data_IF_489986701941
#
_entry.id   IF_489986701941
#
_cell.length_a   1.000
_cell.length_b   1.000
_cell.length_c   1.000
_cell.angle_alpha   90.00
_cell.angle_beta   90.00
_cell.angle_gamma   90.00
#
_symmetry.space_group_name_H-M   'P 1'
#
loop_
_entity.id
_entity.type
_entity.pdbx_description
1 polymer ?
#
# COMPACT_ATOMS: atom_id res chain seq x y z
N UNK A 1 -6.11 14.24 12.64
CA UNK A 1 -4.96 13.65 13.18
C UNK A 1 -4.44 12.80 12.22
N UNK A 2 -3.51 13.12 12.01
CA UNK A 2 -1.94 12.67 10.54
C UNK A 2 -2.08 11.52 10.41
N UNK A 3 -2.66 10.82 9.02
CA UNK A 3 -2.56 8.96 8.75
C UNK A 3 -1.19 9.29 7.96
N UNK A 4 -0.49 10.05 8.33
CA UNK A 4 1.44 10.22 7.50
C UNK A 4 1.84 9.13 8.28
N UNK A 5 2.27 8.06 7.16
CA UNK A 5 3.88 7.19 7.41
C UNK A 5 3.36 5.94 7.93
N UNK A 6 2.97 5.37 8.19
CA UNK A 6 2.47 3.97 7.21
C UNK A 6 3.26 3.44 6.86
N UNK A 7 5.03 3.64 6.71
CA UNK A 7 5.24 3.21 5.16
C UNK A 7 7.04 2.76 5.80
N UNK A 8 7.61 1.99 5.43
CA UNK A 8 9.37 1.72 6.26
C UNK A 8 10.15 2.03 4.34
N UNK A 9 10.59 2.59 4.25
CA UNK A 9 11.71 2.37 3.10
C UNK A 9 13.01 1.37 3.29
N UNK A 10 13.26 0.65 2.69
CA UNK A 10 14.77 -0.17 2.82
C UNK A 10 15.60 -0.58 1.63
N UNK A 11 16.75 -0.27 1.88
CA UNK A 11 17.58 -0.03 1.13
C UNK A 11 18.55 -1.76 0.83
N UNK A 12 18.73 -2.43 -0.20
CA UNK A 12 19.32 -3.47 -0.01
C UNK A 12 19.56 -4.25 -1.46
N UNK A 13 21.08 -4.92 -1.53
CA UNK A 13 21.24 -5.35 -2.68
C UNK A 13 20.65 -5.63 -3.62
N UNK A 14 19.54 -6.16 -3.71
CA UNK A 14 18.32 -6.75 -4.02
C UNK A 14 16.80 -6.53 -3.87
N UNK A 15 15.86 -6.66 -4.69
CA UNK A 15 14.69 -6.33 -3.96
C UNK A 15 13.92 -7.14 -3.63
N UNK A 16 14.40 -8.65 -3.55
CA UNK A 16 13.74 -9.76 -2.46
C UNK A 16 14.67 -9.27 -1.22
N UNK A 17 15.94 -9.31 -1.09
CA UNK A 17 16.11 -8.97 0.16
C UNK A 17 16.15 -7.59 0.72
N UNK A 18 15.22 -7.01 0.03
CA UNK A 18 14.73 -5.60 0.73
C UNK A 18 13.60 -5.95 1.43
N UNK A 19 12.46 -6.78 0.31
CA UNK A 19 11.42 -7.48 1.36
C UNK A 19 11.61 -8.46 2.23
N UNK A 20 12.62 -9.34 2.17
CA UNK A 20 12.34 -10.01 3.13
C UNK A 20 12.96 -9.48 4.13
N UNK A 21 14.30 -8.52 4.23
CA UNK A 21 14.20 -7.74 5.55
C UNK A 21 13.07 -6.86 5.97
N UNK A 22 12.15 -6.73 5.08
CA UNK A 22 10.72 -5.83 5.68
C UNK A 22 9.62 -6.29 6.27
N UNK A 23 9.50 -7.05 5.96
CA UNK A 23 8.96 -8.26 6.17
C UNK A 23 9.13 -8.59 7.50
N UNK A 24 10.44 -9.43 8.04
CA UNK A 24 10.57 -9.61 9.13
C UNK A 24 10.89 -8.15 9.93
N UNK A 25 10.89 -7.00 9.80
CA UNK A 25 11.30 -5.86 10.83
C UNK A 25 9.49 -5.60 10.56
N UNK A 26 8.68 -5.58 9.97
CA UNK A 26 7.24 -5.63 10.00
C UNK A 26 6.86 -6.97 10.95
N UNK A 27 7.36 -7.35 11.28
CA UNK A 27 6.70 -9.06 12.12
C UNK A 27 5.81 -9.80 11.32
N UNK A 28 5.46 -9.29 10.00
CA UNK A 28 4.40 -10.04 8.94
C UNK A 28 4.30 -10.54 8.02
N UNK A 29 3.35 -11.19 7.21
CA UNK A 29 3.67 -11.73 6.10
C UNK A 29 3.57 -11.14 4.69
N UNK A 30 4.57 -11.57 3.91
CA UNK A 30 4.38 -10.74 2.66
C UNK A 30 3.03 -10.60 1.81
N UNK A 31 2.13 -11.55 2.76
CA UNK A 31 0.87 -11.58 1.67
C UNK A 31 0.24 -10.12 2.72
N UNK A 32 0.63 -9.77 3.66
CA UNK A 32 0.06 -8.56 4.36
C UNK A 32 0.92 -7.24 4.24
N UNK A 33 1.88 -7.25 3.17
CA UNK A 33 2.25 -6.42 2.84
C UNK A 33 2.04 -5.85 1.45
N UNK A 34 1.89 -4.45 1.39
CA UNK A 34 1.91 -3.50 0.10
C UNK A 34 3.45 -3.05 -0.07
N UNK A 35 4.15 -3.92 -1.15
CA UNK A 35 5.02 -3.64 -1.98
C UNK A 35 5.24 -2.93 -2.76
N UNK A 36 6.19 -1.41 -2.82
CA UNK A 36 6.07 -0.32 -4.11
C UNK A 36 7.68 -0.57 -4.01
N UNK A 37 8.19 -1.22 -5.60
CA UNK A 37 9.99 -0.33 -5.60
C UNK A 37 9.74 0.92 -6.15
N UNK A 38 10.73 1.58 -5.36
CA UNK A 38 11.22 2.90 -5.76
C UNK A 38 12.01 3.23 -6.68
N UNK A 39 13.36 1.99 -6.31
CA UNK A 39 14.61 2.12 -7.59
C UNK A 39 14.86 0.56 -7.52
N UNK A 40 15.35 0.20 -8.64
CA UNK A 40 15.87 -1.05 -9.18
C UNK A 40 17.22 -1.07 -8.55
N UNK A 41 17.57 -2.52 -8.55
CA UNK A 41 19.10 -2.52 -8.80
C UNK A 41 20.11 -1.86 -9.64
N UNK A 42 20.79 -1.30 -9.43
CA UNK A 42 21.74 -1.73 -11.19
C UNK A 42 23.19 -1.89 -10.42
N UNK A 43 23.99 -3.17 -11.31
CA UNK A 43 24.63 -3.14 -11.15
C UNK A 43 25.83 -2.14 -12.10
N UNK A 44 27.13 -1.65 -11.32
CA UNK A 44 27.70 -0.50 -12.45
C UNK A 44 28.46 -1.20 -12.89
N UNK A 45 28.67 -0.86 -14.04
CA UNK A 45 30.30 -0.54 -14.57
C UNK A 45 31.79 -0.26 -14.18
N UNK A 46 31.96 -1.16 -14.18
CA UNK A 46 33.83 -1.33 -14.10
C UNK A 46 34.16 -0.75 -12.43
N UNK A 47 33.26 -1.44 -11.39
CA UNK A 47 33.40 -1.06 -9.79
C UNK A 47 32.68 0.26 -9.34
N UNK A 48 32.32 0.74 -10.22
CA UNK A 48 31.22 2.29 -10.34
C UNK A 48 30.47 2.47 -10.59
N UNK A 49 29.41 2.93 -9.44
CA UNK A 49 28.04 3.19 -9.62
C UNK A 49 27.46 2.15 -9.15
N UNK A 50 27.51 1.03 -8.08
CA UNK A 50 26.06 -0.15 -8.10
C UNK A 50 25.04 0.63 -7.50
N UNK A 51 23.99 0.99 -7.63
CA UNK A 51 23.06 1.36 -7.03
C UNK A 51 21.91 0.10 -6.20
N UNK A 52 21.48 0.02 -5.20
CA UNK A 52 21.09 -0.60 -4.29
C UNK A 52 19.46 -0.55 -4.91
N UNK A 53 18.77 -1.58 -4.09
CA UNK A 53 17.09 -1.67 -4.50
C UNK A 53 16.55 -0.65 -3.81
N UNK A 54 15.68 -0.14 -4.04
CA UNK A 54 14.68 1.32 -2.90
C UNK A 54 13.31 0.30 -2.65
N UNK A 55 12.58 -0.50 -1.53
CA UNK A 55 11.56 -0.76 -1.45
C UNK A 55 11.22 -0.61 -0.43
N UNK A 56 9.70 0.46 -0.45
CA UNK A 56 8.66 0.61 0.12
C UNK A 56 7.48 -0.03 0.71
N UNK A 57 7.53 -0.45 2.02
CA UNK A 57 6.61 -1.50 2.65
C UNK A 57 5.29 -0.71 3.43
N UNK A 58 4.35 -1.16 3.33
CA UNK A 58 3.07 -0.40 4.31
C UNK A 58 2.64 -1.72 4.10
N UNK A 59 2.07 -1.65 5.81
CA UNK A 59 0.91 -2.84 6.21
C UNK A 59 -0.58 -2.84 5.53
N UNK A 60 -1.09 -3.86 4.90
CA UNK A 60 -1.97 -4.04 4.37
C UNK A 60 -3.31 -4.18 5.54
N UNK A 61 -3.28 -4.65 7.09
CA UNK A 61 -3.82 -4.68 8.39
C UNK A 61 -2.85 -4.68 9.34
N UNK A 62 -3.14 -4.02 9.96
CA UNK A 62 -2.35 -3.97 11.79
C UNK A 62 -1.60 -2.36 11.66
N UNK A 63 -1.61 -2.30 12.90
CA UNK A 63 -0.33 -0.82 12.91
C UNK A 63 0.88 -1.05 13.35
N UNK A 64 1.89 -0.71 13.20
CA UNK A 64 3.26 -0.54 13.01
C UNK A 64 3.00 -0.88 14.62
N UNK A 65 4.19 -1.81 15.04
CA UNK A 65 4.78 -1.57 16.27
C UNK A 65 5.25 -0.41 17.06
N UNK A 66 5.03 0.25 17.82
CA UNK A 66 5.82 2.18 18.07
C UNK A 66 7.36 1.86 17.92
N UNK A 67 8.05 0.81 18.53
CA UNK A 67 9.20 0.18 18.82
C UNK A 67 9.79 0.61 17.32
N UNK A 68 9.48 0.43 15.98
CA UNK A 68 10.23 0.60 14.94
C UNK A 68 10.14 2.02 14.44
N UNK A 69 9.32 3.06 14.87
CA UNK A 69 9.34 4.45 14.45
C UNK A 69 10.46 4.95 15.36
N UNK A 70 11.11 4.38 16.92
CA UNK A 70 12.50 4.98 17.57
C UNK A 70 14.03 4.39 17.32
N UNK A 71 14.02 3.74 16.49
CA UNK A 71 15.00 3.24 16.51
C UNK A 71 16.25 3.83 14.90
N UNK A 72 15.79 5.02 14.87
CA UNK A 72 16.82 6.23 14.40
C UNK A 72 17.76 6.96 15.40
N UNK A 73 17.15 6.59 16.68
CA UNK A 73 18.10 7.35 17.81
C UNK A 73 19.21 6.31 18.79
N UNK A 74 19.45 5.27 18.12
CA UNK A 74 20.48 4.30 18.98
C UNK A 74 21.90 4.34 17.79
N UNK A 75 22.04 4.88 16.44
CA UNK A 75 23.28 5.37 15.80
C UNK A 75 23.99 5.89 16.14
N UNK A 76 23.69 7.44 17.05
CA UNK A 76 24.22 8.87 17.17
C UNK A 76 24.77 9.12 18.25
N UNK A 77 24.91 8.40 19.61
CA UNK A 77 25.42 8.70 20.60
C UNK A 77 26.85 8.75 20.94
N UNK A 78 27.48 8.40 19.97
CA UNK A 78 28.87 8.67 20.39
C UNK A 78 29.44 9.84 19.73
N UNK A 79 28.97 10.72 19.12
CA UNK A 79 29.35 12.19 18.60
C UNK A 79 28.93 13.14 19.02
N UNK A 80 27.95 13.94 20.28
CA UNK A 80 27.36 15.12 20.70
C UNK A 80 27.56 15.00 22.45
N UNK A 81 28.88 14.46 22.68
CA UNK A 81 29.36 15.68 23.55
C UNK A 81 29.28 16.79 22.98
N UNK A 82 29.41 17.76 23.32
CA UNK A 82 29.07 19.20 23.74
C UNK A 82 28.14 20.01 23.43
N UNK A 83 27.98 20.86 24.40
CA UNK A 83 26.61 21.62 24.79
C UNK A 83 25.47 21.36 25.28
N UNK A 84 25.60 21.28 26.43
CA UNK A 84 24.59 21.87 27.74
C UNK A 84 23.88 22.80 27.24
N UNK A 85 22.55 22.51 28.04
CA UNK A 85 21.50 23.08 29.01
C UNK A 85 20.95 22.25 29.00
N UNK A 86 21.09 21.27 29.89
CA UNK A 86 19.97 20.70 30.84
C UNK A 86 20.06 21.66 31.99
N UNK A 87 19.14 22.67 32.91
CA UNK A 87 19.05 23.30 33.55
C UNK A 87 18.21 24.19 33.92
N UNK A 88 16.79 24.62 34.87
CA UNK A 88 16.35 25.72 34.74
C UNK A 88 14.94 25.20 33.77
N UNK A 89 13.86 24.57 34.04
CA UNK A 89 12.48 25.15 33.99
C UNK A 89 11.47 23.81 35.03
N UNK A 90 11.99 23.10 35.50
CA UNK A 90 11.25 22.40 36.49
C UNK A 90 10.63 22.64 37.64
N UNK A 91 10.21 23.91 37.68
CA UNK A 91 9.63 24.70 38.74
C UNK A 91 7.86 25.79 38.47
N UNK A 92 6.80 24.39 38.51
CA UNK A 92 5.55 25.26 38.90
C UNK A 92 4.73 23.93 38.69
N UNK A 93 4.21 22.88 39.32
CA UNK A 93 3.51 22.79 40.09
C UNK A 93 1.97 23.01 39.56
N UNK A 94 1.41 21.70 39.45
CA UNK A 94 1.25 21.02 41.04
C UNK A 94 -0.72 20.26 40.65
N UNK A 95 -1.11 19.34 40.77
CA UNK A 95 -2.46 19.19 41.28
C UNK A 95 -3.60 19.18 40.64
N UNK A 96 -4.31 18.25 39.89
CA UNK A 96 -5.54 17.27 40.25
C UNK A 96 -6.99 17.87 40.36
N UNK A 97 -8.15 17.63 39.85
CA UNK A 97 -9.18 16.91 39.43
C UNK A 97 -10.21 17.32 38.82
N UNK A 98 -11.09 15.93 38.41
CA UNK A 98 -12.51 15.95 38.22
C UNK A 98 -13.34 16.30 37.34
N UNK A 99 -13.72 14.99 36.74
CA UNK A 99 -14.76 14.55 36.06
C UNK A 99 -16.30 15.62 35.93
N UNK A 100 -16.89 15.39 34.24
CA UNK A 100 -17.81 15.44 33.99
C UNK A 100 -18.62 16.88 32.91
N UNK A 101 -19.23 16.30 32.30
CA UNK A 101 -20.48 16.66 31.07
C UNK A 101 -20.74 18.52 30.42
N UNK A 102 -20.43 18.15 29.27
CA UNK A 102 -21.08 17.85 27.88
C UNK A 102 -21.89 19.68 27.82
N UNK A 103 -21.61 20.42 26.80
CA UNK A 103 -22.39 21.09 26.43
C UNK A 103 -21.79 21.02 24.71
N UNK A 104 -22.57 20.29 23.80
CA UNK A 104 -22.41 20.74 22.06
C UNK A 104 -20.87 20.66 21.76
N UNK A 105 -21.08 19.38 20.91
CA UNK A 105 -21.83 18.56 20.24
C UNK A 105 -22.93 19.30 18.89
N UNK A 106 -22.14 19.87 17.79
CA UNK A 106 -22.66 20.47 16.93
C UNK A 106 -21.43 19.91 15.69
N UNK A 107 -20.31 20.22 15.59
CA UNK A 107 -19.17 19.99 14.60
C UNK A 107 -18.71 18.49 14.30
N UNK A 108 -18.52 17.74 15.31
CA UNK A 108 -17.35 16.26 15.20
C UNK A 108 -18.36 15.18 14.55
N UNK A 109 -19.42 15.05 14.18
CA UNK A 109 -20.52 13.94 13.22
C UNK A 109 -20.94 13.86 11.84
N UNK A 110 -20.04 14.89 11.54
CA UNK A 110 -20.09 15.06 9.83
C UNK A 110 -19.32 14.00 9.20
N UNK A 111 -17.73 14.24 9.63
CA UNK A 111 -16.75 13.58 8.66
C UNK A 111 -16.60 12.26 8.46
N UNK A 112 -16.78 11.92 9.60
CA UNK A 112 -17.05 9.77 9.89
C UNK A 112 -17.57 9.36 8.86
N UNK A 113 -19.20 10.28 8.80
CA UNK A 113 -20.31 9.56 7.69
C UNK A 113 -19.71 9.25 6.20
N UNK A 114 -18.89 11.12 5.74
CA UNK A 114 -18.38 11.15 4.65
C UNK A 114 -17.59 9.75 4.00
N UNK A 115 -16.41 9.64 4.51
CA UNK A 115 -15.61 8.92 4.83
C UNK A 115 -15.99 7.43 4.08
N UNK A 116 -16.88 6.89 4.68
CA UNK A 116 -17.35 5.23 4.46
C UNK A 116 -18.63 5.39 3.41
N UNK A 117 -19.49 6.33 3.34
CA UNK A 117 -20.28 6.83 2.15
C UNK A 117 -19.87 7.26 0.81
N UNK A 118 -18.41 7.79 1.15
CA UNK A 118 -17.69 8.16 -0.43
C UNK A 118 -17.19 6.77 -1.11
N UNK A 119 -16.61 5.99 -0.07
CA UNK A 119 -15.73 4.53 -0.15
C UNK A 119 -16.96 3.85 -0.93
N UNK A 120 -18.33 3.96 -0.10
CA UNK A 120 -19.45 2.89 -0.87
C UNK A 120 -19.69 3.11 -2.03
N UNK A 121 -20.02 4.32 -2.75
CA UNK A 121 -20.42 4.90 -3.40
C UNK A 121 -19.52 4.79 -4.77
N UNK A 122 -18.05 4.55 -4.37
CA UNK A 122 -17.03 4.43 -5.23
C UNK A 122 -16.99 3.13 -5.95
N UNK A 123 -16.93 1.96 -4.71
CA UNK A 123 -16.86 0.84 -4.84
C UNK A 123 -18.40 0.34 -6.03
N UNK A 124 -19.37 0.67 -5.76
CA UNK A 124 -20.56 0.77 -6.65
C UNK A 124 -20.37 1.01 -7.87
N UNK A 125 -19.78 2.50 -8.28
CA UNK A 125 -19.51 2.65 -10.14
C UNK A 125 -18.59 1.99 -10.40
N UNK A 126 -17.55 1.36 -9.57
CA UNK A 126 -16.71 0.60 -10.45
C UNK A 126 -16.75 -0.79 -10.46
N UNK A 127 -17.92 -1.41 -9.68
CA UNK A 127 -18.46 -2.55 -9.66
C UNK A 127 -19.46 -2.67 -10.82
N UNK A 128 -20.30 -2.01 -11.22
CA UNK A 128 -21.57 -1.49 -12.30
C UNK A 128 -20.40 -1.14 -13.64
N UNK A 129 -19.22 -0.49 -13.69
CA UNK A 129 -18.63 -0.63 -14.81
C UNK A 129 -18.20 -1.85 -15.28
N UNK A 130 -16.94 -2.69 -14.20
CA UNK A 130 -16.63 -3.85 -14.20
C UNK A 130 -17.82 -4.69 -15.11
N UNK A 131 -19.30 -5.04 -14.02
CA UNK A 131 -20.37 -6.03 -14.80
C UNK A 131 -20.32 -4.92 -15.80
N UNK A 132 -20.89 -3.97 -16.51
CA UNK A 132 -21.26 -3.74 -17.51
C UNK A 132 -20.47 -4.19 -18.93
N UNK A 133 -19.17 -4.35 -18.56
CA UNK A 133 -17.86 -4.46 -19.21
C UNK A 133 -17.84 -5.92 -19.75
N UNK A 134 -17.63 -6.34 -18.80
CA UNK A 134 -17.54 -7.81 -18.50
C UNK A 134 -18.61 -8.51 -19.26
N UNK A 135 -20.04 -8.26 -19.13
CA UNK A 135 -20.98 -8.76 -19.66
C UNK A 135 -21.00 -8.82 -20.88
N UNK A 136 -20.81 -7.41 -21.57
CA UNK A 136 -20.52 -6.82 -23.27
C UNK A 136 -19.49 -8.04 -24.08
N UNK A 137 -18.79 -8.83 -23.06
CA UNK A 137 -17.30 -9.46 -23.66
C UNK A 137 -18.45 -11.14 -23.55
N UNK A 138 -19.99 -11.26 -22.84
CA UNK A 138 -19.97 -12.25 -22.58
C UNK A 138 -19.38 -13.06 -21.50
N UNK A 139 -18.88 -12.40 -20.61
CA UNK A 139 -18.51 -13.42 -19.15
C UNK A 139 -19.63 -12.89 -18.12
N UNK A 140 -19.76 -13.84 -17.16
CA UNK A 140 -20.55 -13.47 -16.18
C UNK A 140 -19.25 -13.64 -14.95
N UNK A 141 -19.31 -12.60 -14.23
CA UNK A 141 -17.88 -12.66 -13.27
C UNK A 141 -18.48 -11.25 -12.17
N UNK A 142 -18.01 -12.12 -10.81
CA UNK A 142 -18.61 -11.68 -9.73
C UNK A 142 -17.10 -10.92 -9.18
N UNK A 143 -17.37 -9.65 -8.93
CA UNK A 143 -15.57 -9.05 -8.40
C UNK A 143 -16.31 -8.75 -6.74
N UNK A 144 -14.78 -8.98 -6.47
CA UNK A 144 -14.99 -8.48 -5.05
C UNK A 144 -13.96 -7.44 -5.13
N UNK A 145 -14.21 -5.81 -4.79
CA UNK A 145 -13.76 -4.85 -4.29
C UNK A 145 -12.75 -4.27 -3.79
N UNK A 146 -11.71 -4.31 -3.25
CA UNK A 146 -10.81 -3.85 -1.98
C UNK A 146 -10.35 -2.63 -2.08
N UNK A 147 -10.64 -1.55 -1.88
CA UNK A 147 -10.13 -0.13 -1.29
C UNK A 147 -8.61 -0.19 -0.46
N UNK A 148 -7.60 0.05 -0.57
CA UNK A 148 -6.07 0.88 0.08
C UNK A 148 -6.10 1.40 -0.60
N UNK A 149 -4.86 2.43 0.46
CA UNK A 149 -4.09 3.84 -0.15
C UNK A 149 -4.97 4.32 -1.17
N UNK A 150 -5.91 4.36 -1.33
CA UNK A 150 -6.78 5.16 -2.25
C UNK A 150 -6.20 4.29 -3.58
N UNK A 151 -6.32 3.30 -3.51
CA UNK A 151 -6.21 2.49 -4.93
C UNK A 151 -6.82 1.46 -4.92
N UNK A 152 -7.68 1.11 -5.83
CA UNK A 152 -8.51 -0.19 -5.93
C UNK A 152 -8.32 -1.13 -6.59
N UNK A 153 -8.26 -2.42 -6.38
CA UNK A 153 -8.26 -3.59 -6.51
C UNK A 153 -9.33 -4.81 -6.55
N UNK A 154 -9.92 -4.90 -7.56
CA UNK A 154 -10.93 -5.73 -8.26
C UNK A 154 -10.56 -7.09 -8.37
N UNK A 155 -10.98 -8.20 -7.67
CA UNK A 155 -10.48 -9.24 -7.28
C UNK A 155 -11.28 -10.05 -7.93
N UNK A 156 -11.07 -11.22 -9.08
CA UNK A 156 -11.89 -12.40 -9.39
C UNK A 156 -11.23 -13.98 -8.93
N UNK A 157 -11.99 -14.17 -7.84
CA UNK A 157 -11.06 -15.44 -7.32
C UNK A 157 -11.40 -16.99 -8.39
N UNK A 158 -13.21 -17.01 -8.97
CA UNK A 158 -12.90 -18.08 -9.11
C UNK A 158 -14.37 -17.44 -10.40
N UNK A 159 -13.73 -18.14 -11.87
CA UNK A 159 -14.72 -17.91 -12.92
C UNK A 159 -13.97 -18.96 -13.96
N UNK A 160 -14.97 -19.55 -14.69
CA UNK A 160 -14.76 -21.08 -15.47
C UNK A 160 -13.46 -19.72 -16.93
N UNK A 161 -14.18 -18.78 -17.00
CA UNK A 161 -13.27 -17.96 -18.05
C UNK A 161 -12.04 -17.46 -17.77
N UNK A 162 -11.73 -17.60 -16.62
CA UNK A 162 -10.32 -16.76 -16.01
C UNK A 162 -9.10 -16.63 -17.44
N UNK A 163 -9.19 -17.70 -17.93
CA UNK A 163 -7.99 -18.22 -18.73
C UNK A 163 -8.19 -17.15 -20.27
N UNK A 164 -9.64 -16.56 -20.86
CA UNK A 164 -9.56 -16.06 -21.79
C UNK A 164 -9.73 -14.38 -21.11
N UNK A 165 -9.89 -14.30 -19.99
CA UNK A 165 -9.99 -12.61 -19.60
C UNK A 165 -8.67 -12.49 -18.72
N UNK A 166 -7.93 -12.99 -18.57
CA UNK A 166 -6.08 -13.56 -18.47
C UNK A 166 -5.67 -12.82 -19.76
N UNK A 167 -6.13 -13.52 -21.10
CA UNK A 167 -5.35 -13.80 -22.50
C UNK A 167 -4.15 -14.16 -22.31
N UNK A 168 -3.17 -13.67 -23.37
CA UNK A 168 -2.05 -14.86 -23.29
C UNK A 168 -1.07 -13.53 -23.19
N UNK A 169 0.11 -13.78 -22.09
CA UNK A 169 0.61 -12.94 -21.71
C UNK A 169 0.07 -11.81 -20.80
N UNK A 170 -0.65 -12.08 -20.28
CA UNK A 170 -1.77 -11.48 -19.80
C UNK A 170 -2.27 -10.08 -20.27
N UNK A 171 -2.43 -10.42 -21.42
CA UNK A 171 -2.89 -8.62 -22.86
C UNK A 171 -4.07 -8.59 -22.14
N UNK A 172 -4.94 -9.80 -22.15
CA UNK A 172 -6.17 -9.25 -22.23
C UNK A 172 -6.62 -8.53 -20.78
N UNK A 173 -6.14 -9.28 -19.68
CA UNK A 173 -6.52 -8.40 -18.27
C UNK A 173 -5.79 -7.06 -18.04
N UNK A 174 -4.63 -6.75 -19.24
CA UNK A 174 -4.18 -5.23 -18.93
C UNK A 174 -4.41 -4.61 -20.20
N UNK A 175 -5.47 -4.88 -21.26
CA UNK A 175 -6.52 -4.00 -21.65
C UNK A 175 -7.44 -3.59 -21.01
N UNK A 176 -8.25 -4.70 -20.78
CA UNK A 176 -9.55 -4.94 -19.59
C UNK A 176 -9.13 -3.22 -18.46
N UNK A 177 -7.99 -3.57 -17.71
CA UNK A 177 -8.00 -2.51 -16.72
C UNK A 177 -7.55 -1.30 -17.54
N UNK A 178 -7.45 -1.34 -18.50
CA UNK A 178 -7.08 -0.38 -19.12
C UNK A 178 -8.10 0.66 -19.26
N UNK A 179 -9.13 -0.16 -20.21
CA UNK A 179 -10.36 0.51 -21.07
C UNK A 179 -11.46 1.01 -19.62
N UNK A 180 -11.51 -0.19 -18.29
CA UNK A 180 -12.15 0.22 -17.34
C UNK A 180 -11.21 2.14 -16.45
N UNK A 181 -10.21 1.82 -16.38
CA UNK A 181 -9.78 2.87 -16.09
C UNK A 181 -9.74 4.09 -16.93
N UNK A 182 -9.86 4.12 -18.22
CA UNK A 182 -10.37 5.08 -19.10
C UNK A 182 -11.86 5.19 -18.80
N UNK A 183 -12.50 4.46 -18.74
CA UNK A 183 -14.71 4.27 -18.26
C UNK A 183 -14.64 5.46 -17.08
N UNK A 184 -13.87 4.77 -15.82
CA UNK A 184 -14.00 5.68 -15.16
C UNK A 184 -13.64 6.82 -14.83
N UNK A 185 -12.62 7.17 -15.09
CA UNK A 185 -11.46 8.71 -15.52
C UNK A 185 -13.17 9.74 -16.33
N UNK A 186 -13.76 9.11 -16.98
CA UNK A 186 -14.73 9.95 -17.59
C UNK A 186 -16.13 10.58 -16.67
N UNK A 187 -15.96 9.55 -15.01
CA UNK A 187 -17.17 9.72 -14.52
C UNK A 187 -16.41 10.42 -13.93
N UNK A 188 -14.79 11.64 -13.61
CA UNK A 188 -14.35 12.03 -13.08
C UNK A 188 -14.10 11.09 -11.50
N UNK A 189 -13.86 9.91 -11.53
CA UNK A 189 -13.13 8.89 -10.87
C UNK A 189 -11.44 8.62 -10.87
N UNK A 190 -11.02 9.48 -10.17
CA UNK A 190 -9.29 9.42 -10.57
C UNK A 190 -8.31 8.53 -9.68
N UNK A 191 -9.11 7.71 -9.19
CA UNK A 191 -8.34 6.60 -8.25
C UNK A 191 -8.14 5.51 -9.06
N UNK A 192 -6.60 5.00 -9.11
CA UNK A 192 -6.15 3.70 -10.08
C UNK A 192 -6.80 2.90 -9.60
N UNK A 193 -7.45 2.02 -10.96
CA UNK A 193 -7.84 0.34 -10.24
C UNK A 193 -7.32 -0.56 -11.10
N UNK A 194 -7.07 -2.13 -10.36
CA UNK A 194 -6.38 -2.72 -10.74
C UNK A 194 -6.98 -3.93 -10.47
N UNK A 195 -6.73 -4.88 -11.51
CA UNK A 195 -7.44 -6.15 -12.03
C UNK A 195 -6.25 -7.41 -11.65
N UNK A 196 -7.36 -8.38 -10.72
CA UNK A 196 -6.41 -9.70 -10.52
C UNK A 196 -7.33 -10.47 -10.40
N UNK A 197 -6.72 -11.47 -11.44
CA UNK A 197 -7.72 -12.99 -11.40
C UNK A 197 -6.74 -14.30 -11.14
N UNK A 198 -7.13 -14.85 -10.58
CA UNK A 198 -6.85 -15.77 -9.38
C UNK A 198 -5.58 -15.75 -9.07
N UNK A 199 -5.05 -14.65 -9.02
CA UNK A 199 -3.73 -14.33 -8.19
C UNK A 199 -2.48 -13.86 -9.34
N UNK A 200 -3.08 -14.35 -10.88
CA UNK A 200 -2.00 -13.66 -11.73
C UNK A 200 -1.25 -12.81 -11.63
N UNK A 201 -0.92 -12.12 -11.16
CA UNK A 201 -0.25 -10.44 -11.20
C UNK A 201 0.41 -11.43 -10.32
N UNK A 202 0.39 -12.33 -9.26
CA UNK A 202 1.63 -12.62 -8.61
C UNK A 202 2.31 -13.74 -8.95
N UNK A 203 1.82 -14.65 -10.17
CA UNK A 203 2.21 -15.73 -10.44
C UNK A 203 3.17 -15.26 -11.60
N UNK A 204 2.53 -14.28 -12.69
CA UNK A 204 3.62 -13.28 -13.65
C UNK A 204 5.04 -13.30 -12.89
N UNK A 205 5.01 -12.02 -11.68
CA UNK A 205 5.84 -11.53 -10.82
C UNK A 205 6.88 -12.48 -10.98
N UNK A 206 6.65 -14.13 -10.05
CA UNK A 206 7.03 -15.09 -9.43
C UNK A 206 7.40 -15.43 -10.92
N UNK A 207 7.05 -16.23 -12.27
CA UNK A 207 7.73 -16.81 -13.20
C UNK A 207 9.04 -15.49 -13.43
N UNK A 208 8.95 -14.40 -13.81
CA UNK A 208 10.04 -13.38 -14.32
C UNK A 208 10.95 -13.49 -12.85
N UNK A 209 10.99 -13.49 -12.28
CA UNK A 209 12.20 -13.69 -11.10
C UNK A 209 12.92 -14.77 -11.50
N UNK A 210 12.36 -15.87 -11.05
CA UNK A 210 12.95 -17.40 -11.87
C UNK A 210 13.82 -17.46 -13.22
N UNK A 211 13.24 -16.39 -14.21
CA UNK A 211 13.65 -17.02 -15.74
C UNK A 211 15.21 -15.46 -15.50
N UNK A 212 15.59 -14.83 -14.58
CA UNK A 212 16.41 -13.70 -15.08
C UNK A 212 17.55 -14.08 -13.34
N UNK A 213 17.27 -15.53 -12.61
CA UNK A 213 17.96 -15.86 -11.84
C UNK A 213 18.83 -17.11 -12.36
N UNK A 214 18.66 -17.21 -13.83
CA UNK A 214 19.43 -18.22 -14.69
C UNK A 214 20.17 -17.20 -15.81
N UNK A 215 21.41 -16.44 -15.02
CA UNK A 215 22.24 -15.99 -16.22
C UNK A 215 23.01 -15.73 -15.34
#
# INVERSE_FOLDING_TARGET
MDKEKNYIDIEEETVEKAIEKGVELLKTTIENVDVEIITEPQNGFLKFGKKKAIVRLRLLSGEIPQELLNKDKKGNEERKEKIKIDEVLEKISGEKKGIDNNQENIEKSSEKFDEKNKESSEKSMIEEKFKSLTELMGFKVEPEINCLNNKYRIIIKDTPDANLLIGKNGKTIEALQHVLNKMLIKEKFNKPVYLDIKGYIKQKRRNRFLKNGKK
#
